data_IF_359941257276
#
_entry.id   IF_359941257276
#
_cell.length_a   1.000
_cell.length_b   1.000
_cell.length_c   1.000
_cell.angle_alpha   90.00
_cell.angle_beta   90.00
_cell.angle_gamma   90.00
#
_symmetry.space_group_name_H-M   'P 1'
#
loop_
_entity.id
_entity.type
_entity.pdbx_description
1 polymer ?
#
# COMPACT_ATOMS: atom_id res chain seq x y z
N UNK A 1 47.61 -13.20 -26.48
CA UNK A 1 48.02 -11.78 -25.68
C UNK A 1 47.83 -12.59 -24.25
N UNK A 2 48.85 -12.89 -23.21
CA UNK A 2 48.74 -12.68 -21.76
C UNK A 2 48.17 -11.86 -20.99
N UNK A 3 46.79 -11.70 -20.64
CA UNK A 3 46.19 -10.57 -19.72
C UNK A 3 47.10 -11.02 -18.47
N UNK A 4 48.12 -10.11 -18.20
CA UNK A 4 48.81 -9.66 -16.67
C UNK A 4 47.35 -10.06 -15.33
N UNK A 5 48.28 -11.11 -14.40
CA UNK A 5 47.41 -10.93 -13.57
C UNK A 5 46.96 -9.97 -12.94
N UNK A 6 47.74 -8.87 -13.18
CA UNK A 6 47.57 -7.62 -12.75
C UNK A 6 46.27 -7.30 -12.89
N UNK A 7 46.03 -7.18 -14.27
CA UNK A 7 45.06 -6.43 -14.78
C UNK A 7 43.95 -7.41 -14.89
N UNK A 8 43.27 -8.41 -14.46
CA UNK A 8 42.61 -9.05 -14.00
C UNK A 8 42.20 -9.06 -12.54
N UNK A 9 43.05 -8.62 -11.73
CA UNK A 9 42.37 -8.14 -9.99
C UNK A 9 42.20 -6.57 -10.14
N UNK A 10 42.84 -5.91 -11.12
CA UNK A 10 42.08 -4.40 -11.14
C UNK A 10 41.20 -4.33 -12.15
N UNK A 11 40.62 -5.59 -12.50
CA UNK A 11 39.16 -5.41 -13.44
C UNK A 11 38.22 -6.12 -12.30
N UNK A 12 38.60 -7.20 -11.39
CA UNK A 12 37.57 -7.27 -9.72
C UNK A 12 37.89 -6.68 -9.02
N UNK A 13 38.69 -5.93 -8.51
CA UNK A 13 38.58 -4.57 -7.74
C UNK A 13 37.56 -3.37 -8.13
N UNK A 14 37.68 -2.92 -9.71
CA UNK A 14 37.25 -1.90 -10.06
C UNK A 14 35.66 -2.37 -9.97
N UNK A 15 35.30 -3.45 -10.64
CA UNK A 15 33.61 -4.36 -10.43
C UNK A 15 33.17 -4.31 -8.87
N UNK A 16 34.15 -4.68 -7.75
CA UNK A 16 34.14 -4.55 -6.49
C UNK A 16 33.22 -2.58 -5.70
N UNK A 17 34.13 -2.23 -6.91
CA UNK A 17 33.61 -0.83 -6.08
C UNK A 17 32.64 0.08 -7.24
N UNK A 18 32.05 -0.70 -8.25
CA UNK A 18 30.87 -0.12 -8.97
C UNK A 18 29.62 -0.46 -8.37
N UNK A 19 29.78 -1.87 -7.38
CA UNK A 19 28.27 -2.49 -6.85
C UNK A 19 28.19 -1.96 -5.72
N UNK A 20 28.20 -0.99 -5.19
CA UNK A 20 27.82 -0.79 -3.52
C UNK A 20 25.99 0.21 -4.03
N UNK A 21 25.57 -0.32 -4.04
CA UNK A 21 24.12 -0.41 -4.53
C UNK A 21 23.86 -0.47 -2.98
N UNK A 22 23.89 1.11 -2.18
CA UNK A 22 22.76 0.76 -1.03
C UNK A 22 21.50 0.84 -1.09
N UNK A 23 21.09 -0.80 -0.63
CA UNK A 23 19.69 -0.57 -0.18
C UNK A 23 19.17 0.06 0.99
N UNK A 24 18.20 0.81 0.90
CA UNK A 24 17.81 2.03 1.73
C UNK A 24 17.24 0.48 2.97
N UNK A 25 17.62 0.84 4.31
CA UNK A 25 16.62 0.35 5.25
C UNK A 25 15.38 0.79 5.66
N UNK A 26 14.68 1.66 4.53
CA UNK A 26 13.60 2.28 5.07
C UNK A 26 12.08 0.66 4.68
N UNK A 27 11.38 0.41 5.65
CA UNK A 27 10.33 -0.26 5.08
C UNK A 27 9.27 0.24 4.47
N UNK A 28 9.02 -0.32 2.84
CA UNK A 28 7.41 -0.12 2.29
C UNK A 28 6.64 -1.36 2.62
N UNK A 29 5.78 -1.11 3.81
CA UNK A 29 5.17 -1.89 3.76
C UNK A 29 3.46 -1.95 2.77
N UNK A 30 3.24 -2.91 2.83
CA UNK A 30 1.70 -3.27 2.20
C UNK A 30 0.52 -3.52 2.90
N UNK A 31 0.16 -2.28 4.18
CA UNK A 31 -0.80 -2.81 4.90
C UNK A 31 -2.36 -2.57 4.25
N UNK A 32 -2.71 -3.69 3.41
CA UNK A 32 -4.08 -3.19 3.02
C UNK A 32 -5.22 -3.99 3.33
N UNK A 33 -6.32 -3.45 3.26
CA UNK A 33 -7.76 -3.75 4.37
C UNK A 33 -8.81 -4.10 2.78
N UNK A 34 -9.26 -5.37 3.68
CA UNK A 34 -10.43 -5.69 2.42
C UNK A 34 -11.43 -5.65 3.59
N UNK A 35 -12.83 -4.86 3.42
CA UNK A 35 -13.65 -4.34 3.94
C UNK A 35 -14.57 -5.80 3.63
N UNK A 36 -15.26 -5.95 4.90
CA UNK A 36 -16.16 -7.36 5.45
C UNK A 36 -17.60 -6.70 5.19
N UNK A 37 -18.24 -7.11 3.33
CA UNK A 37 -19.29 -6.46 3.77
C UNK A 37 -20.89 -6.35 4.36
N UNK A 38 -20.19 -7.49 5.60
CA UNK A 38 -21.16 -7.12 7.14
C UNK A 38 -20.49 -5.69 7.57
N UNK A 39 -19.81 -5.55 7.69
CA UNK A 39 -19.61 -4.32 8.34
C UNK A 39 -20.33 -3.03 8.00
N UNK A 40 -20.50 -2.73 6.30
CA UNK A 40 -21.20 -2.10 5.48
C UNK A 40 -22.63 -1.84 5.94
N UNK A 41 -23.22 -3.29 5.84
CA UNK A 41 -24.73 -3.77 5.86
C UNK A 41 -25.53 -3.16 7.45
N UNK A 42 -24.49 -3.36 8.29
CA UNK A 42 -24.38 -2.86 9.27
C UNK A 42 -24.58 -1.39 9.77
N UNK A 43 -23.86 -0.34 8.90
CA UNK A 43 -24.02 1.17 9.05
C UNK A 43 -25.25 1.48 8.21
N UNK A 44 -25.59 3.01 9.08
CA UNK A 44 -27.00 3.16 8.74
C UNK A 44 -26.60 3.88 7.90
N UNK A 45 -27.74 4.75 6.96
CA UNK A 45 -27.62 5.59 5.92
C UNK A 45 -28.09 6.69 6.53
N UNK A 46 -27.15 8.07 6.08
CA UNK A 46 -27.01 9.55 6.34
C UNK A 46 -28.11 10.04 6.02
N UNK A 47 -28.81 9.85 4.74
CA UNK A 47 -30.65 10.31 4.64
C UNK A 47 -31.19 9.61 4.85
N UNK A 48 -32.78 10.41 5.03
CA UNK A 48 -33.81 9.72 5.26
C UNK A 48 -34.18 8.81 4.22
N UNK A 49 -35.19 8.02 4.64
CA UNK A 49 -36.21 7.34 3.44
C UNK A 49 -36.83 7.94 2.82
N UNK A 50 -37.35 7.58 1.22
CA UNK A 50 -37.79 8.01 0.49
C UNK A 50 -39.46 8.47 1.10
N UNK A 51 -39.74 9.86 1.33
CA UNK A 51 -41.37 9.70 1.01
C UNK A 51 -42.41 8.85 0.27
N UNK A 52 -43.41 8.84 0.70
CA UNK A 52 -44.17 8.00 -0.30
C UNK A 52 -44.52 8.89 -1.69
N UNK A 53 -44.23 9.69 -1.96
CA UNK A 53 -44.68 11.06 -3.19
C UNK A 53 -43.12 10.78 -3.97
N UNK A 54 -41.78 10.79 -3.34
CA UNK A 54 -41.29 10.54 -4.12
C UNK A 54 -40.56 9.11 -4.74
N UNK A 55 -41.24 8.12 -3.73
CA UNK A 55 -41.39 6.57 -4.18
C UNK A 55 -41.98 6.27 -5.47
N UNK A 56 -43.20 7.28 -5.84
CA UNK A 56 -44.03 7.04 -6.81
C UNK A 56 -43.77 7.76 -7.85
N UNK A 57 -43.17 8.37 -7.68
CA UNK A 57 -42.29 9.55 -8.86
C UNK A 57 -40.92 8.74 -9.80
N UNK A 58 -40.45 8.61 -11.19
CA UNK A 58 -39.92 7.65 -12.27
C UNK A 58 -38.46 7.55 -11.48
N UNK A 59 -38.00 8.87 -11.15
CA UNK A 59 -36.59 8.85 -10.28
C UNK A 59 -36.46 7.97 -9.09
N UNK A 60 -37.61 8.32 -8.12
CA UNK A 60 -37.84 7.31 -6.93
C UNK A 60 -37.32 5.97 -6.91
N UNK A 61 -38.54 5.30 -7.70
CA UNK A 61 -38.27 4.49 -8.17
C UNK A 61 -36.69 3.87 -8.86
N UNK A 62 -35.96 4.03 -9.83
CA UNK A 62 -34.83 4.29 -9.73
C UNK A 62 -34.06 4.45 -8.83
N UNK A 63 -33.78 5.36 -7.87
CA UNK A 63 -33.19 5.42 -6.41
C UNK A 63 -33.83 4.23 -5.80
N UNK A 64 -34.78 3.50 -5.38
CA UNK A 64 -34.92 2.51 -4.66
C UNK A 64 -34.20 1.04 -5.50
N UNK A 65 -33.70 1.08 -6.38
CA UNK A 65 -33.63 -0.27 -6.94
C UNK A 65 -31.84 0.30 -7.44
N UNK A 66 -31.90 1.44 -7.17
CA UNK A 66 -30.22 1.57 -6.97
C UNK A 66 -29.54 1.65 -5.41
N UNK A 67 -30.47 1.96 -4.71
CA UNK A 67 -30.04 1.42 -3.32
C UNK A 67 -29.54 0.26 -2.89
N UNK A 68 -30.72 -0.66 -3.37
CA UNK A 68 -30.93 -2.11 -3.63
C UNK A 68 -29.25 -2.58 -4.42
N UNK A 69 -28.97 -2.35 -5.27
CA UNK A 69 -27.60 -2.73 -5.96
C UNK A 69 -26.38 -2.40 -4.66
N UNK A 70 -26.50 -1.36 -4.37
CA UNK A 70 -25.63 -0.87 -3.18
C UNK A 70 -25.09 -1.47 -2.29
N UNK A 71 -26.81 -1.78 -1.68
CA UNK A 71 -26.52 -2.58 -0.12
C UNK A 71 -26.28 -4.31 -0.96
N UNK A 72 -26.30 -4.74 -1.97
CA UNK A 72 -25.87 -5.85 -2.61
C UNK A 72 -24.20 -6.17 -2.88
N UNK A 73 -23.54 -4.23 -2.71
CA UNK A 73 -22.14 -3.86 -3.33
C UNK A 73 -22.08 -4.56 -4.92
N UNK A 74 -23.39 -4.49 -5.34
CA UNK A 74 -23.22 -4.56 -6.77
C UNK A 74 -23.24 -3.07 -7.21
N UNK A 75 -21.54 -2.51 -7.37
CA UNK A 75 -21.56 -0.88 -6.88
C UNK A 75 -22.03 -0.17 -8.75
N UNK A 76 -21.11 -1.14 -9.62
CA UNK A 76 -21.43 -0.91 -10.93
C UNK A 76 -22.91 -0.86 -11.36
N UNK A 77 -23.54 -1.54 -11.09
CA UNK A 77 -25.11 -1.67 -11.63
C UNK A 77 -25.76 -0.13 -10.67
N UNK A 78 -25.44 -0.39 -9.19
CA UNK A 78 -25.69 0.99 -8.22
C UNK A 78 -25.31 2.60 -8.69
N UNK A 79 -24.47 2.57 -9.09
CA UNK A 79 -23.88 3.92 -10.39
C UNK A 79 -24.89 3.85 -11.08
N UNK A 80 -24.72 2.97 -12.39
CA UNK A 80 -25.23 3.43 -13.27
C UNK A 80 -26.86 3.98 -13.10
N UNK A 81 -27.38 3.41 -12.05
CA UNK A 81 -28.67 3.54 -11.82
C UNK A 81 -29.15 4.76 -11.18
N UNK A 82 -28.35 5.27 -10.01
CA UNK A 82 -28.64 6.47 -9.76
C UNK A 82 -28.38 7.32 -10.90
N UNK A 83 -27.46 7.36 -11.53
CA UNK A 83 -27.11 7.84 -12.55
C UNK A 83 -28.64 8.28 -13.33
N UNK A 84 -29.14 7.25 -13.52
CA UNK A 84 -30.53 7.03 -14.34
C UNK A 84 -31.28 8.07 -13.08
N UNK A 85 -31.81 7.61 -12.14
CA UNK A 85 -32.06 8.72 -11.29
C UNK A 85 -31.96 10.10 -11.29
N UNK A 86 -30.79 10.39 -11.18
CA UNK A 86 -30.62 11.92 -11.20
C UNK A 86 -31.28 12.06 -12.34
N UNK A 87 -30.62 11.76 -13.82
CA UNK A 87 -31.15 12.12 -15.25
C UNK A 87 -33.12 12.68 -14.85
N UNK A 88 -33.98 11.65 -14.62
CA UNK A 88 -35.27 11.50 -14.07
C UNK A 88 -35.41 12.31 -13.33
N UNK A 89 -34.66 13.11 -12.14
CA UNK A 89 -35.27 14.35 -11.25
C UNK A 89 -34.80 15.57 -11.89
N UNK A 90 -33.78 15.93 -12.53
CA UNK A 90 -33.63 16.76 -13.77
C UNK A 90 -33.51 18.22 -12.65
N UNK A 91 -33.69 18.41 -11.39
CA UNK A 91 -33.96 19.51 -10.74
C UNK A 91 -32.59 19.52 -9.61
N UNK A 92 -31.39 20.07 -9.53
CA UNK A 92 -30.12 19.76 -9.19
C UNK A 92 -30.39 20.41 -7.37
N UNK A 93 -31.62 21.52 -7.08
CA UNK A 93 -31.83 21.91 -6.22
C UNK A 93 -32.19 21.13 -5.23
N UNK A 94 -33.15 19.84 -5.36
CA UNK A 94 -33.77 18.94 -4.89
C UNK A 94 -32.31 18.37 -3.97
N UNK A 95 -32.69 18.12 -2.72
CA UNK A 95 -31.86 17.72 -1.82
C UNK A 95 -31.59 16.29 -1.83
N UNK A 96 -32.10 14.97 -2.81
CA UNK A 96 -32.01 14.16 -2.85
C UNK A 96 -30.73 13.88 -4.13
N UNK A 97 -30.77 15.12 -4.74
CA UNK A 97 -29.04 15.22 -5.62
C UNK A 97 -28.28 14.82 -5.45
N UNK A 98 -28.03 15.74 -4.38
CA UNK A 98 -26.70 15.40 -3.42
C UNK A 98 -26.02 13.97 -2.71
N UNK A 99 -27.17 13.88 -2.21
CA UNK A 99 -27.41 12.51 -1.63
C UNK A 99 -27.12 11.14 -2.82
N UNK A 100 -27.68 11.44 -3.87
CA UNK A 100 -27.20 10.16 -4.97
C UNK A 100 -26.41 10.47 -5.53
N UNK A 101 -25.61 12.04 -5.87
CA UNK A 101 -24.23 11.81 -6.08
C UNK A 101 -23.06 10.98 -4.72
N UNK A 102 -23.25 11.84 -3.39
CA UNK A 102 -22.70 11.01 -2.57
C UNK A 102 -23.10 9.40 -2.74
N UNK A 103 -23.97 8.66 -3.15
CA UNK A 103 -23.75 7.63 -2.83
C UNK A 103 -23.38 7.01 -4.35
N UNK A 104 -23.36 7.19 -5.39
CA UNK A 104 -22.51 6.91 -6.57
C UNK A 104 -20.89 7.38 -6.27
N UNK A 105 -20.60 8.31 -5.43
CA UNK A 105 -19.14 8.76 -5.24
C UNK A 105 -18.58 7.38 -4.38
N UNK A 106 -19.36 6.99 -3.00
CA UNK A 106 -19.04 6.11 -2.07
C UNK A 106 -18.57 4.90 -3.11
N UNK A 107 -19.64 4.21 -4.14
CA UNK A 107 -19.72 3.45 -4.33
C UNK A 107 -18.19 3.40 -5.76
N UNK A 108 -17.54 4.01 -6.21
CA UNK A 108 -16.30 3.92 -6.78
C UNK A 108 -15.25 4.17 -5.74
N UNK A 109 -15.55 4.54 -4.80
CA UNK A 109 -14.55 4.14 -3.73
C UNK A 109 -14.60 2.93 -3.17
N UNK A 110 -15.60 2.79 -2.67
CA UNK A 110 -15.74 0.97 -2.44
C UNK A 110 -15.31 -0.01 -4.02
N UNK A 111 -15.64 0.59 -4.86
CA UNK A 111 -14.89 -0.08 -5.72
C UNK A 111 -13.50 -0.01 -5.74
N UNK A 112 -12.41 0.63 -5.21
CA UNK A 112 -11.25 0.52 -4.93
C UNK A 112 -11.02 1.88 -6.26
N UNK A 113 -11.99 1.99 -7.05
CA UNK A 113 -11.80 3.32 -8.60
C UNK A 113 -11.71 4.81 -7.48
N UNK A 114 -10.19 5.36 -7.18
CA UNK A 114 -10.08 6.05 -6.71
C UNK A 114 -9.96 7.65 -7.65
N UNK A 115 -9.69 7.10 -8.63
CA UNK A 115 -9.28 8.14 -9.85
C UNK A 115 -10.61 8.53 -10.51
N UNK A 116 -11.84 7.20 -10.46
CA UNK A 116 -13.15 8.01 -11.52
C UNK A 116 -14.25 8.69 -10.14
N UNK A 117 -13.60 8.08 -8.49
CA UNK A 117 -14.04 8.77 -7.89
C UNK A 117 -13.89 10.48 -7.17
N UNK A 118 -12.70 10.60 -7.57
CA UNK A 118 -11.97 11.85 -7.66
C UNK A 118 -12.64 12.55 -9.15
N UNK A 119 -12.69 12.29 -10.15
CA UNK A 119 -12.96 12.91 -11.23
C UNK A 119 -14.71 12.85 -10.57
N UNK A 120 -15.47 12.22 -10.77
CA UNK A 120 -17.02 12.13 -10.12
C UNK A 120 -17.32 13.39 -9.49
N UNK A 121 -16.05 13.52 -8.52
CA UNK A 121 -16.34 14.76 -7.03
C UNK A 121 -16.33 15.83 -7.65
N UNK A 122 -15.24 16.21 -9.01
CA UNK A 122 -15.17 17.26 -9.17
C UNK A 122 -16.33 17.67 -10.13
N UNK A 123 -16.55 16.92 -10.70
CA UNK A 123 -18.02 17.66 -11.61
C UNK A 123 -19.50 17.68 -10.80
N UNK A 124 -19.75 17.06 -9.45
CA UNK A 124 -20.51 17.04 -8.69
C UNK A 124 -20.83 17.62 -8.47
N UNK A 125 -21.99 18.33 -7.70
CA UNK A 125 -22.19 19.33 -7.24
C UNK A 125 -21.62 19.11 -5.40
N UNK A 126 -21.07 18.00 -5.14
CA UNK A 126 -20.78 17.68 -3.78
C UNK A 126 -19.09 18.32 -3.61
N UNK A 127 -18.73 19.40 -4.76
CA UNK A 127 -17.51 20.26 -4.69
C UNK A 127 -18.12 21.16 -3.48
N UNK A 128 -19.42 21.79 -3.83
CA UNK A 128 -20.04 23.33 -2.77
C UNK A 128 -20.82 22.77 -1.49
N UNK A 129 -20.45 21.58 -1.49
CA UNK A 129 -21.24 21.15 0.36
C UNK A 129 -19.93 21.61 1.07
N UNK A 130 -20.97 21.87 2.30
CA UNK A 130 -20.10 22.27 3.68
C UNK A 130 -20.50 21.68 4.47
N UNK A 131 -19.93 21.73 5.82
CA UNK A 131 -20.36 21.04 7.09
C UNK A 131 -21.96 20.87 7.56
N UNK A 132 -22.75 20.93 6.86
CA UNK A 132 -24.36 20.99 7.06
C UNK A 132 -24.61 20.19 6.47
N UNK A 133 -23.89 19.32 5.17
CA UNK A 133 -23.99 17.77 4.70
C UNK A 133 -23.86 17.07 5.15
N UNK A 134 -25.15 16.10 5.51
CA UNK A 134 -25.22 14.94 6.57
C UNK A 134 -24.37 14.06 6.67
N UNK A 135 -23.73 13.89 5.19
CA UNK A 135 -22.58 12.75 5.23
C UNK A 135 -21.12 13.63 4.85
N UNK A 136 -20.99 14.73 5.45
CA UNK A 136 -19.86 15.80 4.60
C UNK A 136 -18.34 14.91 5.64
N UNK A 137 -18.82 14.53 7.16
CA UNK A 137 -17.58 13.77 7.52
C UNK A 137 -16.92 12.76 6.59
N UNK A 138 -17.51 11.39 6.42
CA UNK A 138 -17.79 10.95 5.72
C UNK A 138 -17.04 11.10 4.42
N UNK A 139 -17.85 12.03 3.79
CA UNK A 139 -16.85 12.34 2.36
C UNK A 139 -15.43 12.91 2.19
N UNK A 140 -15.13 13.56 3.41
CA UNK A 140 -13.66 13.98 4.01
C UNK A 140 -13.13 13.31 3.55
N UNK A 141 -13.55 11.83 5.04
CA UNK A 141 -12.25 10.93 4.91
C UNK A 141 -12.37 9.95 3.79
N UNK A 142 -13.26 9.77 2.90
CA UNK A 142 -13.07 9.38 1.60
C UNK A 142 -12.14 9.86 0.41
N UNK A 143 -12.58 11.15 0.53
CA UNK A 143 -11.63 12.51 -0.35
C UNK A 143 -9.76 12.60 -0.31
N UNK A 144 -9.80 12.31 1.18
CA UNK A 144 -8.72 12.25 2.10
C UNK A 144 -7.60 11.11 1.21
N UNK A 145 -8.57 9.91 1.73
CA UNK A 145 -7.81 8.62 1.32
C UNK A 145 -7.82 8.41 -0.37
N UNK A 146 -8.69 9.22 -1.50
CA UNK A 146 -8.49 9.11 -2.32
C UNK A 146 -7.56 9.96 -3.11
N UNK A 147 -7.17 10.40 -3.03
CA UNK A 147 -5.83 11.81 -3.23
C UNK A 147 -4.84 11.59 -2.30
N UNK A 148 -5.05 10.87 -1.35
CA UNK A 148 -3.77 9.99 -1.10
C UNK A 148 -3.07 8.69 -1.89
N UNK A 149 -4.14 7.91 -2.25
CA UNK A 149 -4.12 6.94 -3.13
C UNK A 149 -3.58 7.05 -4.76
N UNK A 150 -3.88 8.69 -5.14
CA UNK A 150 -3.49 8.96 -6.54
C UNK A 150 -2.17 10.06 -6.23
N UNK A 151 -1.85 9.70 -5.30
CA UNK A 151 -0.30 10.77 -4.63
C UNK A 151 -0.50 12.19 -5.52
N UNK A 152 -1.51 12.48 -4.65
CA UNK A 152 -2.30 14.29 -4.77
C UNK A 152 -1.95 14.53 -3.42
N UNK A 153 -0.54 14.76 -3.00
CA UNK A 153 -0.43 15.27 -1.84
C UNK A 153 -0.94 17.01 -1.04
N UNK A 154 -1.35 17.58 -1.71
CA UNK A 154 -1.24 18.75 -2.44
C UNK A 154 -3.33 19.29 -1.88
N UNK A 155 -4.06 18.04 -2.55
CA UNK A 155 -5.34 17.97 -2.47
C UNK A 155 -5.76 17.37 -1.29
N UNK A 156 -4.77 16.60 -0.85
CA UNK A 156 -4.91 15.27 0.39
C UNK A 156 -4.88 16.06 2.06
N UNK A 157 -3.74 17.02 1.71
CA UNK A 157 -3.26 17.99 2.39
C UNK A 157 -4.60 19.40 3.28
N UNK A 158 -5.24 19.81 1.91
CA UNK A 158 -6.23 20.63 2.10
C UNK A 158 -7.61 19.68 2.76
N UNK A 159 -7.90 18.25 1.93
CA UNK A 159 -8.54 17.76 2.68
C UNK A 159 -8.29 17.81 4.50
N UNK A 160 -7.05 17.51 4.38
CA UNK A 160 -6.85 17.01 6.27
C UNK A 160 -7.19 18.32 7.01
N UNK A 161 -7.02 19.39 6.61
CA UNK A 161 -7.02 21.13 7.10
C UNK A 161 -8.34 21.31 7.88
N UNK A 162 -9.42 20.10 6.66
CA UNK A 162 -11.12 20.37 6.71
C UNK A 162 -11.13 18.92 7.96
N UNK A 163 -10.95 18.04 8.14
CA UNK A 163 -10.64 17.36 8.95
C UNK A 163 -10.55 17.67 10.47
N UNK A 164 -9.21 17.77 10.42
CA UNK A 164 -8.17 18.75 11.17
C UNK A 164 -9.43 19.66 12.58
N UNK A 165 -9.61 20.55 11.68
CA UNK A 165 -10.75 22.01 11.88
C UNK A 165 -11.66 21.06 12.30
N UNK A 166 -12.80 20.38 11.59
CA UNK A 166 -13.82 20.10 12.02
C UNK A 166 -14.09 18.63 12.69
N UNK A 167 -13.75 17.99 12.35
CA UNK A 167 -13.51 16.54 13.18
C UNK A 167 -11.96 16.29 13.65
N UNK A 168 -11.82 17.17 14.60
CA UNK A 168 -10.08 16.88 15.34
C UNK A 168 -9.82 15.12 15.66
N UNK A 169 -10.65 14.38 16.32
CA UNK A 169 -10.41 13.23 16.75
C UNK A 169 -10.43 12.15 15.37
N UNK A 170 -11.12 12.53 14.12
CA UNK A 170 -10.67 11.87 13.24
C UNK A 170 -9.77 12.06 12.39
N UNK A 171 -8.90 13.42 12.39
CA UNK A 171 -8.19 13.86 11.85
C UNK A 171 -6.48 13.51 12.54
N UNK A 172 -6.51 12.96 14.01
CA UNK A 172 -6.00 12.15 14.58
C UNK A 172 -6.01 10.98 14.55
N UNK A 173 -7.06 10.12 14.38
CA UNK A 173 -7.24 8.41 13.77
C UNK A 173 -6.31 8.46 12.15
N UNK A 174 -6.54 9.36 11.38
CA UNK A 174 -5.90 9.46 10.27
C UNK A 174 -4.50 9.79 10.21
N UNK A 175 -3.77 10.27 10.60
CA UNK A 175 -2.57 10.89 11.01
C UNK A 175 -1.57 9.47 11.27
N UNK A 176 -2.54 8.71 13.00
CA UNK A 176 -1.54 7.03 13.22
C UNK A 176 -1.61 6.28 12.44
N UNK A 177 -3.13 6.25 11.25
CA UNK A 177 -3.72 5.44 10.50
C UNK A 177 -2.43 5.81 9.38
N UNK A 178 -2.27 6.82 8.40
CA UNK A 178 -1.20 6.81 7.37
C UNK A 178 0.35 6.48 7.85
N UNK A 179 0.64 6.63 9.09
CA UNK A 179 1.41 6.33 9.60
C UNK A 179 2.23 5.43 9.80
N UNK A 180 1.22 4.15 10.18
CA UNK A 180 0.94 2.79 10.35
C UNK A 180 0.68 2.30 8.96
N UNK A 181 0.50 2.76 8.11
CA UNK A 181 0.51 2.12 6.67
C UNK A 181 1.38 2.69 5.97
N UNK A 182 1.94 3.67 5.92
CA UNK A 182 3.40 3.76 5.74
C UNK A 182 4.41 3.39 6.33
N UNK A 183 4.95 3.06 7.65
CA UNK A 183 5.72 2.06 8.13
C UNK A 183 6.15 3.42 9.00
N UNK A 184 6.00 4.78 9.30
CA UNK A 184 6.68 5.97 9.95
C UNK A 184 7.20 5.81 11.04
N UNK A 185 7.66 4.91 11.32
CA UNK A 185 8.10 4.52 13.15
C UNK A 185 8.60 5.56 13.81
N UNK A 186 9.16 6.90 12.90
CA UNK A 186 9.63 7.81 13.62
C UNK A 186 8.77 8.60 13.95
N UNK A 187 7.59 9.05 13.34
CA UNK A 187 6.31 9.95 13.66
C UNK A 187 5.46 8.93 14.93
N UNK A 188 5.55 7.94 14.73
CA UNK A 188 4.53 7.17 15.74
C UNK A 188 5.33 7.36 17.07
N UNK A 189 6.80 7.09 17.12
CA UNK A 189 7.63 7.39 18.31
C UNK A 189 7.22 8.94 19.11
N UNK A 190 7.07 9.93 18.00
CA UNK A 190 7.27 11.54 18.66
C UNK A 190 5.80 11.96 18.72
N UNK A 191 5.06 11.46 18.31
CA UNK A 191 3.55 11.83 18.62
C UNK A 191 2.79 11.45 20.09
N UNK A 192 1.70 11.50 20.35
CA UNK A 192 1.15 11.60 21.54
C UNK A 192 0.64 10.22 21.33
N UNK A 193 0.74 9.38 20.62
CA UNK A 193 0.57 7.74 20.24
C UNK A 193 1.55 6.96 21.05
N UNK A 194 2.70 7.74 21.20
CA UNK A 194 3.73 7.18 22.10
C UNK A 194 3.39 6.29 23.40
N UNK A 195 2.46 6.86 23.91
CA UNK A 195 1.79 6.71 24.79
C UNK A 195 0.79 5.68 24.94
N UNK A 196 0.65 4.68 24.01
CA UNK A 196 -0.17 3.59 23.46
C UNK A 196 0.55 2.14 24.12
N UNK A 197 0.36 1.78 24.80
CA UNK A 197 1.24 0.30 25.08
C UNK A 197 1.00 -0.52 23.76
N UNK A 198 0.68 -0.71 23.43
CA UNK A 198 0.29 -2.05 21.99
C UNK A 198 1.31 -1.20 20.64
N UNK A 199 0.91 -0.08 20.65
CA UNK A 199 1.61 0.74 19.70
C UNK A 199 3.22 0.58 20.20
N UNK A 200 3.51 0.84 21.32
CA UNK A 200 5.07 0.48 22.19
C UNK A 200 5.47 -0.76 21.81
N UNK A 201 4.72 -1.78 22.19
CA UNK A 201 4.65 -3.16 21.61
C UNK A 201 4.69 -3.61 20.26
N UNK A 202 4.38 -3.11 19.38
CA UNK A 202 4.31 -3.43 18.21
C UNK A 202 6.20 -2.93 17.80
N UNK A 203 6.42 -1.59 18.50
CA UNK A 203 7.11 -0.99 17.77
C UNK A 203 8.50 -1.80 17.95
N UNK A 204 8.81 -2.16 19.71
CA UNK A 204 9.89 -2.89 20.32
C UNK A 204 9.46 -3.92 19.59
N UNK A 205 8.90 -4.88 19.47
CA UNK A 205 8.74 -6.38 19.04
C UNK A 205 9.19 -6.46 17.27
N UNK A 206 9.09 -5.03 16.69
CA UNK A 206 9.90 -5.09 14.93
C UNK A 206 10.94 -4.97 15.49
N UNK A 207 11.76 -4.16 16.14
CA UNK A 207 12.98 -3.56 16.35
C UNK A 207 13.78 -5.01 16.96
N UNK A 208 13.16 -5.60 17.74
CA UNK A 208 13.83 -6.95 18.45
C UNK A 208 14.18 -8.00 17.06
N UNK A 209 13.18 -8.35 16.28
CA UNK A 209 12.97 -9.38 15.21
C UNK A 209 13.34 -8.86 13.98
N UNK A 210 13.50 -7.44 13.70
CA UNK A 210 13.89 -7.15 12.12
C UNK A 210 15.25 -7.89 12.24
N UNK A 211 15.79 -7.85 10.79
CA UNK A 211 16.90 -8.21 10.10
C UNK A 211 17.50 -7.11 9.36
N UNK A 212 19.03 -7.31 9.80
CA UNK A 212 19.48 -6.20 9.15
C UNK A 212 19.81 -6.50 7.60
N UNK A 213 19.54 -5.84 6.61
CA UNK A 213 20.26 -5.58 5.36
C UNK A 213 21.52 -5.78 5.18
N UNK A 214 22.17 -5.08 5.79
CA UNK A 214 23.79 -4.98 5.69
C UNK A 214 24.19 -6.49 5.95
N UNK A 215 23.82 -6.82 7.18
CA UNK A 215 23.96 -8.42 7.75
C UNK A 215 24.41 -9.65 7.03
N UNK A 216 22.81 -9.44 6.40
CA UNK A 216 22.40 -10.16 5.37
C UNK A 216 23.15 -10.02 3.77
N UNK A 217 23.68 -8.67 3.16
CA UNK A 217 24.69 -8.71 2.17
C UNK A 217 26.14 -9.36 2.31
N UNK A 218 26.19 -8.86 3.89
CA UNK A 218 27.72 -9.33 4.07
C UNK A 218 28.00 -10.45 4.20
N UNK A 219 27.17 -11.37 4.52
CA UNK A 219 26.75 -13.17 5.10
C UNK A 219 26.90 -13.34 3.78
N UNK A 220 25.94 -13.22 2.49
CA UNK A 220 25.73 -13.72 1.53
C UNK A 220 27.17 -13.48 0.48
N UNK A 221 27.85 -12.00 0.63
CA UNK A 221 29.28 -11.67 0.21
C UNK A 221 30.26 -12.89 0.86
N UNK A 222 30.67 -13.10 1.83
CA UNK A 222 31.70 -14.20 2.88
C UNK A 222 31.14 -15.37 1.97
N UNK A 223 29.93 -15.81 1.63
CA UNK A 223 29.91 -17.50 1.28
C UNK A 223 28.38 -17.35 0.61
N UNK A 224 28.24 -17.29 -0.35
CA UNK A 224 26.94 -17.36 -1.62
C UNK A 224 25.84 -18.21 -0.75
N UNK A 225 24.58 -17.61 -0.25
CA UNK A 225 23.49 -18.39 0.38
C UNK A 225 23.10 -18.33 2.05
N UNK A 226 24.53 -17.62 2.46
CA UNK A 226 24.53 -17.25 3.90
C UNK A 226 23.85 -16.27 4.20
N UNK A 227 23.02 -15.15 3.43
CA UNK A 227 22.49 -14.32 3.79
C UNK A 227 21.19 -14.90 3.26
N UNK A 228 20.69 -15.29 2.42
CA UNK A 228 19.31 -16.02 2.34
C UNK A 228 18.81 -16.86 3.69
N UNK A 229 20.03 -18.06 4.02
CA UNK A 229 19.77 -18.48 5.03
C UNK A 229 19.90 -17.56 6.58
N UNK A 230 20.28 -16.30 6.77
CA UNK A 230 19.94 -15.98 7.88
C UNK A 230 18.65 -15.04 7.85
N UNK A 231 17.85 -14.79 6.96
CA UNK A 231 16.45 -14.41 6.95
C UNK A 231 15.41 -15.78 6.49
N UNK A 232 16.09 -17.05 6.59
CA UNK A 232 15.21 -17.75 6.60
C UNK A 232 14.67 -18.45 5.40
N UNK A 233 15.20 -18.19 4.46
CA UNK A 233 15.20 -18.47 2.94
C UNK A 233 15.91 -19.91 2.82
N UNK A 234 16.07 -20.73 3.48
CA UNK A 234 16.56 -22.36 3.37
C UNK A 234 16.67 -22.95 1.57
N UNK A 235 15.97 -22.76 0.86
CA UNK A 235 15.71 -22.80 -0.91
C UNK A 235 16.42 -22.20 -1.46
N UNK A 236 16.53 -20.82 -1.38
CA UNK A 236 17.04 -19.63 -1.69
C UNK A 236 18.55 -19.83 -1.60
N UNK A 237 19.15 -20.26 -0.17
CA UNK A 237 20.35 -20.34 -0.03
C UNK A 237 20.96 -21.26 -0.11
N UNK A 238 20.55 -22.64 -0.21
CA UNK A 238 20.84 -23.57 -1.31
C UNK A 238 21.34 -23.39 -2.47
N UNK A 239 19.92 -23.08 -3.43
CA UNK A 239 20.24 -22.61 -4.97
C UNK A 239 21.88 -21.89 -5.09
N UNK A 240 21.82 -20.42 -4.34
CA UNK A 240 22.70 -19.83 -4.61
C UNK A 240 24.03 -19.98 -4.25
N UNK A 241 24.19 -21.20 -3.08
CA UNK A 241 25.37 -21.66 -2.93
C UNK A 241 25.78 -23.18 -3.59
N UNK A 242 25.26 -23.81 -4.31
CA UNK A 242 24.94 -24.67 -5.67
C UNK A 242 25.35 -24.25 -6.74
N UNK A 243 24.69 -23.03 -7.28
CA UNK A 243 25.49 -22.51 -8.70
C UNK A 243 26.44 -21.62 -8.34
N UNK A 244 26.51 -20.54 -7.69
CA UNK A 244 28.00 -19.96 -7.23
C UNK A 244 29.24 -20.83 -7.39
N UNK A 245 29.37 -21.90 -6.50
CA UNK A 245 29.96 -23.26 -6.49
C UNK A 245 30.36 -23.94 -7.25
N UNK A 246 29.29 -24.57 -8.33
CA UNK A 246 29.30 -24.94 -9.70
C UNK A 246 30.05 -23.92 -11.10
N UNK A 247 29.91 -22.65 -10.78
CA UNK A 247 30.78 -21.68 -12.05
C UNK A 247 31.61 -21.06 -11.23
N UNK A 248 32.41 -20.98 -9.76
CA UNK A 248 33.33 -21.07 -9.95
C UNK A 248 34.17 -22.23 -10.03
N UNK A 249 34.00 -23.19 -10.00
CA UNK A 249 34.39 -24.44 -10.02
C UNK A 249 35.01 -24.57 -11.52
N UNK A 250 33.72 -24.51 -12.40
CA UNK A 250 33.76 -24.26 -13.83
C UNK A 250 34.66 -23.56 -14.37
N UNK A 251 34.56 -22.55 -13.92
CA UNK A 251 35.47 -21.13 -13.93
C UNK A 251 37.18 -22.22 -13.60
N UNK A 252 37.62 -21.75 -13.00
CA UNK A 252 38.74 -22.82 -12.48
C UNK A 252 39.21 -24.03 -13.59
N UNK A 253 38.09 -24.94 -13.60
CA UNK A 253 38.33 -25.91 -14.80
C UNK A 253 38.80 -25.52 -15.88
N UNK A 254 38.08 -24.40 -16.01
CA UNK A 254 38.79 -23.74 -17.60
C UNK A 254 39.88 -23.60 -17.78
N UNK A 255 40.22 -22.75 -17.01
CA UNK A 255 41.49 -21.66 -16.96
C UNK A 255 42.61 -23.17 -16.70
N UNK A 256 42.32 -23.83 -15.92
CA UNK A 256 43.42 -25.09 -14.78
C UNK A 256 43.22 -25.67 -16.80
N UNK A 257 42.40 -26.03 -17.35
CA UNK A 257 42.47 -26.94 -19.21
C UNK A 257 43.16 -26.17 -20.45
N UNK A 258 43.48 -24.89 -19.68
CA UNK A 258 44.05 -23.96 -21.38
C UNK A 258 42.74 -23.35 -21.98
N UNK A 259 41.76 -23.73 -21.30
CA UNK A 259 40.10 -22.79 -22.08
C UNK A 259 40.19 -21.35 -21.98
N UNK A 260 41.18 -20.42 -22.18
CA UNK A 260 40.93 -19.48 -21.43
C UNK A 260 39.79 -18.49 -21.91
N UNK A 261 39.13 -18.33 -22.70
CA UNK A 261 37.89 -17.78 -23.54
C UNK A 261 36.35 -18.44 -22.67
N UNK A 262 36.52 -19.94 -22.40
CA UNK A 262 35.53 -20.23 -21.74
C UNK A 262 35.86 -19.79 -20.14
N UNK A 263 36.60 -19.56 -19.95
CA UNK A 263 36.78 -19.21 -18.23
C UNK A 263 36.48 -17.93 -18.23
N UNK A 264 36.77 -17.14 -18.95
CA UNK A 264 36.72 -15.82 -18.90
C UNK A 264 35.19 -15.63 -18.93
N UNK A 265 34.10 -15.89 -20.25
CA UNK A 265 33.03 -16.10 -20.43
C UNK A 265 32.46 -16.75 -18.67
N UNK A 266 32.79 -17.87 -18.45
CA UNK A 266 31.87 -18.40 -17.46
C UNK A 266 31.89 -17.45 -16.24
N UNK A 267 33.33 -16.76 -15.92
CA UNK A 267 33.42 -15.71 -14.66
C UNK A 267 32.81 -15.16 -14.77
N UNK A 268 32.38 -14.55 -15.96
CA UNK A 268 31.35 -13.18 -16.39
C UNK A 268 30.01 -13.52 -15.36
N UNK A 269 29.97 -14.55 -16.16
CA UNK A 269 28.40 -14.99 -15.56
C UNK A 269 28.38 -14.89 -13.87
N UNK A 270 29.60 -15.60 -13.85
CA UNK A 270 29.46 -15.89 -12.39
C UNK A 270 29.39 -14.45 -11.17
N UNK A 271 30.09 -13.32 -11.88
CA UNK A 271 29.90 -12.22 -11.54
C UNK A 271 28.86 -11.20 -11.13
N UNK A 272 28.11 -11.41 -12.32
CA UNK A 272 27.02 -11.05 -12.31
C UNK A 272 26.15 -11.61 -11.51
N UNK A 273 26.05 -13.65 -11.21
CA UNK A 273 25.26 -14.14 -10.16
C UNK A 273 25.48 -14.04 -9.32
N UNK A 274 26.81 -13.76 -8.56
CA UNK A 274 27.37 -13.18 -7.19
C UNK A 274 27.03 -12.32 -6.62
N UNK A 275 27.22 -11.08 -7.61
CA UNK A 275 26.79 -9.62 -6.79
C UNK A 275 25.29 -9.30 -7.10
N UNK A 276 24.59 -10.40 -7.77
CA UNK A 276 22.82 -10.05 -7.86
C UNK A 276 22.52 -10.94 -6.73
N UNK A 277 23.56 -11.87 -6.14
CA UNK A 277 22.68 -12.59 -4.98
C UNK A 277 23.57 -12.06 -3.90
N UNK A 278 23.80 -11.04 -4.11
CA UNK A 278 24.43 -9.95 -2.27
C UNK A 278 23.54 -8.72 -2.47
N UNK A 279 22.72 -8.34 -3.67
CA UNK A 279 22.13 -7.47 -3.77
C UNK A 279 20.27 -8.18 -3.45
N UNK A 280 20.13 -9.67 -3.59
CA UNK A 280 19.04 -10.03 -3.80
C UNK A 280 18.80 -10.41 -1.95
N UNK A 281 19.90 -10.74 -1.50
CA UNK A 281 19.90 -11.18 0.09
C UNK A 281 19.75 -9.96 0.91
N UNK A 282 20.06 -9.03 0.65
CA UNK A 282 19.53 -7.30 1.48
C UNK A 282 18.05 -7.39 1.24
N UNK A 283 17.61 -7.44 -0.23
CA UNK A 283 16.63 -7.50 -1.03
C UNK A 283 15.64 -8.66 0.16
N UNK A 284 16.07 -9.61 -0.22
CA UNK A 284 15.12 -10.46 0.83
C UNK A 284 14.90 -10.39 2.50
N UNK A 285 16.02 -9.48 3.14
CA UNK A 285 16.50 -8.93 4.51
C UNK A 285 15.00 -7.84 4.68
N UNK A 286 15.20 -6.87 3.44
CA UNK A 286 13.77 -5.68 3.33
C UNK A 286 12.45 -6.18 3.12
N UNK A 287 12.37 -7.55 2.47
CA UNK A 287 10.95 -7.88 2.48
C UNK A 287 10.40 -9.22 3.82
N UNK A 288 11.68 -9.55 4.60
CA UNK A 288 11.59 -10.06 5.43
C UNK A 288 11.11 -8.88 6.64
N UNK A 289 11.27 -8.06 6.89
CA UNK A 289 11.42 -6.56 7.56
C UNK A 289 9.82 -6.01 7.53
N UNK A 290 9.45 -5.98 6.25
CA UNK A 290 7.96 -5.43 5.50
C UNK A 290 7.05 -6.80 6.21
N UNK A 291 7.27 -7.86 5.73
CA UNK A 291 6.38 -8.68 6.02
C UNK A 291 5.84 -8.52 7.93
N UNK A 292 7.47 -8.76 8.40
CA UNK A 292 7.11 -8.59 10.01
C UNK A 292 6.31 -7.50 10.46
N UNK A 293 6.81 -6.48 9.67
CA UNK A 293 6.11 -5.40 9.78
C UNK A 293 4.23 -5.60 9.87
N UNK A 294 4.05 -5.54 8.57
CA UNK A 294 2.98 -5.48 8.18
C UNK A 294 1.81 -6.61 9.14
N UNK A 295 2.33 -7.89 9.48
CA UNK A 295 1.40 -8.81 10.64
C UNK A 295 1.57 -8.04 11.83
N UNK A 296 2.09 -7.16 12.19
CA UNK A 296 2.33 -6.52 13.93
C UNK A 296 1.11 -5.57 13.47
N UNK A 297 1.46 -4.79 12.31
CA UNK A 297 0.34 -3.31 11.99
C UNK A 297 -0.49 -3.21 11.28
N UNK A 298 -0.89 -4.65 10.57
CA UNK A 298 -2.63 -5.04 10.20
C UNK A 298 -3.58 -5.30 11.42
N UNK A 299 -3.12 -6.22 12.56
CA UNK A 299 -4.28 -6.76 13.86
C UNK A 299 -4.46 -5.21 14.04
N UNK A 300 -3.41 -4.24 14.30
CA UNK A 300 -3.61 -3.20 15.41
C UNK A 300 -5.20 -1.99 14.63
N UNK A 301 -4.37 -1.91 13.33
CA UNK A 301 -5.51 -1.28 12.47
C UNK A 301 -6.57 -1.39 12.49
N UNK A 302 -6.53 -3.05 11.97
CA UNK A 302 -8.15 -3.68 12.39
C UNK A 302 -8.92 -3.46 13.70
N UNK A 303 -8.06 -4.19 14.36
CA UNK A 303 -8.92 -3.89 16.20
C UNK A 303 -9.64 -2.42 16.74
N UNK A 304 -8.55 -1.47 15.98
CA UNK A 304 -8.96 0.13 15.99
C UNK A 304 -9.76 0.85 15.16
N UNK A 305 -10.48 0.28 14.30
CA UNK A 305 -10.87 0.92 13.30
C UNK A 305 -9.73 2.05 12.32
N UNK A 306 -8.71 1.61 12.23
CA UNK A 306 -8.18 2.94 11.61
C UNK A 306 -7.72 2.98 10.26
N UNK A 307 -8.80 1.75 9.34
CA UNK A 307 -8.35 1.90 8.12
C UNK A 307 -9.44 3.08 7.98
N UNK A 308 -9.11 3.92 6.68
CA UNK A 308 -10.27 5.00 6.85
C UNK A 308 -11.72 4.73 6.55
N UNK A 309 -11.95 3.38 5.41
CA UNK A 309 -13.29 2.69 5.62
C UNK A 309 -13.98 2.58 6.23
N UNK A 310 -13.01 2.01 7.60
CA UNK A 310 -13.98 1.56 9.11
C UNK A 310 -14.00 2.66 9.83
N UNK A 311 -13.89 3.92 9.15
CA UNK A 311 -14.11 5.48 10.31
C UNK A 311 -15.40 5.55 9.70
N UNK A 312 -15.87 5.10 8.89
CA UNK A 312 -17.14 5.73 8.07
C UNK A 312 -17.90 5.75 9.13
N UNK A 313 -19.18 6.79 8.83
CA UNK A 313 -20.41 6.32 9.98
C UNK A 313 -21.33 6.06 9.43
N UNK A 314 -21.69 5.73 8.25
CA UNK A 314 -22.71 5.92 7.12
C UNK A 314 -22.84 4.71 5.87
N UNK A 315 -23.46 4.20 4.98
CA UNK A 315 -23.59 3.52 4.18
C UNK A 315 -24.64 3.96 3.54
N UNK A 316 -25.09 2.71 2.54
CA UNK A 316 -26.60 3.10 1.42
C UNK A 316 -27.74 2.85 2.40
#
# INVERSE_FOLDING_TARGET
MTISKTALVCALMAMLLTSCFRLGEQIEPQVNYTVEERYLKNLPSSFSPLTESERKSSWGSEYLIAKHFAKELDLYRAITTYKRALILLSNPQNPRYGEMEYDIFLSYYLGKRYADALNFYTQSELVHTDYQFKAYHDLLVILYECYLKEDDQQHAGAIFYLLAKNYPETAEKIKVSTALTVGDLAYLKASHFSQDQEINGMITHFNQHKKSVHKAQLLNACLPGAGYLYVGQKQSALTAFLLNGLFIYSSYAFFHKGFTAAGIITLSFESGWYFGGIYGAGEAAKIYNERLYENIAYPYLSKKNLFPVLMLKTSF
#
